data_IF_529118046694
#
_entry.id   IF_529118046694
#
_cell.length_a   1.000
_cell.length_b   1.000
_cell.length_c   1.000
_cell.angle_alpha   90.00
_cell.angle_beta   90.00
_cell.angle_gamma   90.00
#
_symmetry.space_group_name_H-M   'P 1'
#
loop_
_entity.id
_entity.type
_entity.pdbx_description
1 polymer ?
#
# COMPACT_ATOMS: atom_id res chain seq x y z
N UNK A 1 25.58 -7.22 23.19
CA UNK A 1 26.63 -6.60 22.54
C UNK A 1 26.10 -7.69 20.68
N UNK A 2 26.21 -8.91 21.02
CA UNK A 2 25.52 -9.88 19.68
C UNK A 2 23.83 -9.59 19.46
N UNK A 3 23.27 -9.50 20.29
CA UNK A 3 21.61 -9.65 20.15
C UNK A 3 21.29 -8.39 18.96
N UNK A 4 21.83 -7.16 19.42
CA UNK A 4 21.93 -5.44 18.97
C UNK A 4 22.49 -5.54 17.60
N UNK A 5 23.77 -6.71 17.20
CA UNK A 5 24.08 -6.66 16.12
C UNK A 5 23.04 -6.99 14.94
N UNK A 6 22.74 -8.48 15.66
CA UNK A 6 21.48 -9.66 14.69
C UNK A 6 20.12 -8.75 14.54
N UNK A 7 19.68 -7.92 15.57
CA UNK A 7 18.26 -6.36 14.76
C UNK A 7 18.93 -5.62 14.06
N UNK A 8 19.75 -4.92 14.38
CA UNK A 8 20.22 -4.39 13.09
C UNK A 8 20.75 -5.15 11.37
N UNK A 9 21.10 -6.28 11.31
CA UNK A 9 21.06 -6.99 10.18
C UNK A 9 19.79 -7.38 9.42
N UNK A 10 18.92 -7.45 10.32
CA UNK A 10 17.72 -8.29 9.62
C UNK A 10 16.66 -6.48 9.58
N UNK A 11 17.16 -5.38 10.08
CA UNK A 11 16.41 -4.35 9.57
C UNK A 11 17.02 -3.77 8.50
N UNK A 12 18.30 -4.81 7.70
CA UNK A 12 18.65 -4.20 6.30
C UNK A 12 18.46 -4.68 5.62
N UNK A 13 17.84 -6.11 5.26
CA UNK A 13 17.39 -6.93 4.04
C UNK A 13 16.30 -6.71 3.49
N UNK A 14 15.22 -5.94 3.69
CA UNK A 14 14.28 -5.38 3.11
C UNK A 14 14.30 -4.37 2.03
N UNK A 15 15.59 -3.31 1.80
CA UNK A 15 15.21 -2.66 0.62
C UNK A 15 15.27 -3.57 -0.93
N UNK A 16 14.23 -3.27 -0.92
CA UNK A 16 14.32 -4.34 -2.71
C UNK A 16 14.27 -2.81 -3.55
N UNK A 17 14.96 -2.14 -4.86
CA UNK A 17 14.32 -1.17 -5.67
C UNK A 17 14.38 -1.77 -7.06
N UNK A 18 13.17 -1.57 -7.45
CA UNK A 18 12.88 -1.89 -8.60
C UNK A 18 13.31 -0.98 -9.99
N UNK A 19 14.23 -1.82 -11.00
CA UNK A 19 14.56 -0.36 -11.75
C UNK A 19 14.41 -1.17 -12.87
N UNK A 20 13.47 -0.33 -13.98
CA UNK A 20 12.54 -0.54 -14.90
C UNK A 20 13.93 0.03 -16.60
N UNK A 21 13.56 -0.46 -17.55
CA UNK A 21 14.69 -0.73 -18.80
C UNK A 21 13.72 0.11 -19.73
N UNK A 22 14.67 1.29 -19.57
CA UNK A 22 14.50 2.63 -20.62
C UNK A 22 14.22 1.68 -22.41
N UNK A 23 13.08 1.73 -22.43
CA UNK A 23 12.94 1.18 -23.79
C UNK A 23 12.42 2.37 -25.15
N UNK A 24 13.55 3.22 -25.43
CA UNK A 24 13.63 4.06 -26.33
C UNK A 24 12.80 4.17 -27.64
N UNK A 25 11.58 4.11 -27.99
CA UNK A 25 11.02 3.67 -28.92
C UNK A 25 9.39 4.97 -29.49
N UNK A 26 10.55 6.50 -30.51
CA UNK A 26 10.06 7.10 -31.26
C UNK A 26 8.72 6.72 -31.63
N UNK A 27 7.94 6.63 -31.24
CA UNK A 27 5.98 6.15 -32.22
C UNK A 27 5.12 6.12 -31.09
N UNK A 28 5.42 6.12 -29.73
CA UNK A 28 4.22 5.60 -28.88
C UNK A 28 4.30 7.05 -27.70
N UNK A 29 4.53 8.09 -28.01
CA UNK A 29 4.41 9.25 -27.50
C UNK A 29 2.90 9.42 -26.67
N UNK A 30 1.86 9.36 -27.20
CA UNK A 30 0.90 9.76 -26.72
C UNK A 30 -0.22 8.93 -26.08
N UNK A 31 -0.35 8.07 -26.54
CA UNK A 31 -0.94 6.79 -26.01
C UNK A 31 -0.21 6.12 -24.35
N UNK A 32 1.14 5.78 -24.64
CA UNK A 32 1.80 6.11 -23.19
C UNK A 32 1.92 7.12 -22.08
N UNK A 33 1.09 8.79 -22.67
CA UNK A 33 1.34 9.65 -21.65
C UNK A 33 0.02 8.90 -21.33
N UNK A 34 -0.77 9.25 -22.25
CA UNK A 34 -2.54 9.12 -21.81
C UNK A 34 -2.77 8.08 -20.73
N UNK A 35 -2.21 6.65 -20.83
CA UNK A 35 -2.17 5.82 -19.77
C UNK A 35 -1.48 5.75 -18.69
N UNK A 36 -0.29 6.69 -18.52
CA UNK A 36 -0.04 7.36 -17.45
C UNK A 36 -0.86 8.41 -17.11
N UNK A 37 -1.39 8.61 -17.52
CA UNK A 37 -1.79 9.97 -16.92
C UNK A 37 -3.41 9.30 -16.35
N UNK A 38 -4.08 8.16 -16.89
CA UNK A 38 -5.12 7.76 -16.38
C UNK A 38 -4.74 6.91 -15.69
N UNK A 39 -3.42 6.52 -14.91
CA UNK A 39 -2.85 5.67 -14.02
C UNK A 39 -2.77 6.48 -13.27
N UNK A 40 -2.23 7.91 -13.22
CA UNK A 40 -1.63 8.79 -12.28
C UNK A 40 -3.22 9.48 -11.66
N UNK A 41 -4.32 9.15 -12.07
CA UNK A 41 -5.68 10.32 -11.89
C UNK A 41 -5.97 8.74 -11.21
N UNK A 42 -5.69 7.76 -11.53
CA UNK A 42 -6.67 6.32 -10.73
C UNK A 42 -6.02 6.19 -9.07
N UNK A 43 -4.31 6.55 -9.37
CA UNK A 43 -3.66 6.71 -8.19
C UNK A 43 -4.02 7.42 -7.11
N UNK A 44 -4.07 8.66 -7.65
CA UNK A 44 -4.47 10.05 -6.76
C UNK A 44 -6.14 10.07 -6.65
N UNK A 45 -6.68 9.56 -7.29
CA UNK A 45 -8.13 9.35 -6.52
C UNK A 45 -8.77 8.18 -5.66
N UNK A 46 -7.82 7.14 -5.68
CA UNK A 46 -7.97 5.74 -5.29
C UNK A 46 -6.98 5.63 -3.49
N UNK A 47 -5.74 5.54 -3.66
CA UNK A 47 -4.56 6.05 -2.52
C UNK A 47 -5.28 6.79 -1.28
N UNK A 48 -6.21 8.09 -1.76
CA UNK A 48 -6.06 8.86 -0.59
C UNK A 48 -7.48 8.19 0.24
N UNK A 49 -7.92 7.44 0.18
CA UNK A 49 -8.96 6.64 1.13
C UNK A 49 -9.27 5.04 1.17
N UNK A 50 -8.45 4.91 1.06
CA UNK A 50 -7.76 3.31 1.46
C UNK A 50 -7.55 3.33 2.86
N UNK A 51 -8.24 2.42 3.71
CA UNK A 51 -7.26 2.57 4.74
C UNK A 51 -7.23 0.47 5.47
N UNK A 52 -7.10 0.24 4.43
CA UNK A 52 -6.29 -1.32 4.42
C UNK A 52 -5.23 -1.49 3.34
N UNK A 53 -4.49 -2.77 3.95
CA UNK A 53 -3.35 -3.44 3.09
C UNK A 53 -4.17 -4.31 2.17
N UNK A 54 -4.09 -3.77 0.99
CA UNK A 54 -4.26 -5.22 -0.15
C UNK A 54 -2.98 -6.32 -0.14
N UNK A 55 -3.19 -7.45 -0.24
CA UNK A 55 -1.85 -8.34 -0.26
C UNK A 55 -2.20 -8.68 -2.17
N UNK A 56 -3.06 -9.19 -2.42
CA UNK A 56 -3.53 -9.70 -3.26
C UNK A 56 -4.98 -9.88 -3.79
N UNK A 57 -5.08 -10.12 -5.61
CA UNK A 57 -6.72 -10.51 -5.67
C UNK A 57 -6.47 -11.42 -6.45
N UNK A 58 -7.65 -12.27 -7.12
CA UNK A 58 -8.22 -12.96 -8.25
C UNK A 58 -9.29 -13.16 -8.03
N UNK A 59 -9.95 -13.80 -9.27
CA UNK A 59 -10.64 -13.96 -9.91
C UNK A 59 -11.56 -15.55 -9.84
N UNK A 60 -12.68 -15.49 -9.52
CA UNK A 60 -13.01 -17.22 -9.78
C UNK A 60 -13.39 -17.46 -10.69
N UNK A 61 -14.25 -18.92 -10.54
CA UNK A 61 -14.37 -19.95 -11.99
C UNK A 61 -16.57 -18.38 -12.28
N UNK A 62 -17.01 -18.12 -11.72
CA UNK A 62 -18.14 -17.12 -12.02
C UNK A 62 -17.88 -15.68 -12.37
N UNK A 63 -16.43 -15.10 -12.71
CA UNK A 63 -15.62 -13.87 -12.32
C UNK A 63 -16.26 -13.00 -11.82
N UNK A 64 -15.68 -13.50 -10.50
CA UNK A 64 -16.27 -12.64 -9.29
C UNK A 64 -14.61 -11.94 -8.87
N UNK A 65 -14.51 -10.68 -8.64
CA UNK A 65 -12.89 -10.52 -8.42
C UNK A 65 -13.27 -10.29 -6.14
N UNK A 66 -12.53 -11.07 -6.43
CA UNK A 66 -11.86 -11.83 -4.66
C UNK A 66 -10.48 -10.26 -4.51
N UNK A 67 -10.94 -9.56 -2.98
CA UNK A 67 -9.59 -8.88 -2.74
C UNK A 67 -9.08 -9.84 -1.10
N UNK A 68 -8.09 -10.38 -0.97
CA UNK A 68 -7.18 -11.04 0.40
C UNK A 68 -6.27 -9.20 0.81
N UNK A 69 -7.19 -8.62 1.61
CA UNK A 69 -5.94 -7.69 2.32
C UNK A 69 -6.11 -7.80 4.10
N UNK A 70 -5.87 -6.75 4.72
CA UNK A 70 -5.95 -6.72 6.44
C UNK A 70 -6.12 -5.00 6.43
N UNK A 71 -6.87 -4.60 7.38
CA UNK A 71 -7.02 -3.17 7.97
C UNK A 71 -6.00 -2.71 8.54
N UNK A 72 -5.49 -1.11 8.00
CA UNK A 72 -4.50 -0.23 8.71
C UNK A 72 -4.62 -0.85 10.23
N UNK A 73 -3.27 -0.82 11.58
CA UNK A 73 -3.33 -0.43 12.97
C UNK A 73 -3.12 1.12 12.75
N UNK A 74 -3.50 1.41 13.43
CA UNK A 74 -4.28 3.07 14.22
C UNK A 74 -3.18 3.31 15.59
N UNK A 75 -2.41 3.87 15.80
CA UNK A 75 -1.51 3.96 16.49
C UNK A 75 -1.70 5.33 16.99
N UNK A 76 -2.37 5.86 18.27
CA UNK A 76 -2.62 7.00 19.09
C UNK A 76 -2.74 7.46 20.41
N UNK A 77 -1.34 8.24 20.57
CA UNK A 77 -0.63 8.57 21.96
C UNK A 77 -2.30 9.66 22.70
N UNK A 78 -2.68 9.47 23.51
CA UNK A 78 -3.69 10.46 24.05
C UNK A 78 -3.66 10.32 25.23
N UNK A 79 -3.05 10.32 26.91
CA UNK A 79 -3.26 10.24 27.77
C UNK A 79 -2.62 8.89 28.11
N UNK A 80 -2.39 7.95 26.96
CA UNK A 80 -1.97 6.73 26.84
C UNK A 80 -2.03 6.13 25.62
N UNK A 81 -1.09 5.15 25.39
CA UNK A 81 -1.16 4.07 24.01
C UNK A 81 -2.13 3.51 23.72
N UNK A 82 -2.73 3.98 22.56
CA UNK A 82 -3.75 3.04 22.05
C UNK A 82 -3.41 2.43 20.65
N UNK A 83 -3.60 1.36 20.72
CA UNK A 83 -3.81 0.20 19.35
C UNK A 83 -4.95 -0.57 18.99
N UNK A 84 -5.61 0.20 17.61
CA UNK A 84 -6.49 -1.06 17.39
C UNK A 84 -6.71 -0.36 15.70
N UNK A 85 -7.69 -1.45 16.04
CA UNK A 85 -7.84 -1.36 13.72
C UNK A 85 -8.50 -0.43 13.43
N UNK A 86 -8.13 0.14 12.20
CA UNK A 86 -8.82 1.00 11.18
C UNK A 86 -10.20 0.54 10.77
N UNK A 87 -10.19 -0.63 10.56
CA UNK A 87 -11.67 -1.24 10.32
C UNK A 87 -12.59 -0.54 11.31
N UNK A 88 -12.48 -0.07 12.85
CA UNK A 88 -13.36 0.34 13.71
C UNK A 88 -12.89 1.77 14.20
N UNK A 89 -12.03 2.25 13.55
CA UNK A 89 -11.86 3.80 13.37
C UNK A 89 -13.54 4.59 12.88
N UNK A 90 -14.36 4.92 13.14
CA UNK A 90 -15.40 5.33 12.73
C UNK A 90 -15.36 7.25 13.04
N UNK A 91 -14.32 7.86 11.10
CA UNK A 91 -13.42 8.77 11.89
C UNK A 91 -13.62 10.53 12.70
N UNK A 92 -13.38 9.42 13.84
CA UNK A 92 -12.70 9.90 15.20
C UNK A 92 -14.15 10.41 16.12
N UNK A 93 -15.53 10.16 15.73
CA UNK A 93 -16.79 10.32 16.18
C UNK A 93 -16.54 9.07 17.87
N UNK A 94 -16.08 7.81 17.66
CA UNK A 94 -15.94 6.88 18.39
C UNK A 94 -14.20 6.47 18.91
N UNK A 95 -13.80 6.88 20.12
CA UNK A 95 -12.49 6.89 20.43
C UNK A 95 -12.61 5.20 21.19
N UNK A 96 -12.16 4.00 20.30
CA UNK A 96 -12.40 2.83 20.79
C UNK A 96 -12.18 2.68 22.85
#
# INVERSE_FOLDING_TARGET
MTKLLLIFFMATSLTSFANEPENDSAKAGDARAERKQEVKEYIAHHLLDSHDFGLFSYTDDAGELHHVGFPLPIILWDGGLKVFSSAKFHHGEAVA
#
